data_IF_980331023009
#
_entry.id   IF_980331023009
#
_cell.length_a   1.000
_cell.length_b   1.000
_cell.length_c   1.000
_cell.angle_alpha   90.00
_cell.angle_beta   90.00
_cell.angle_gamma   90.00
#
_symmetry.space_group_name_H-M   'P 1'
#
loop_
_entity.id
_entity.type
_entity.pdbx_description
1 polymer ?
#
# COMPACT_ATOMS: atom_id res chain seq x y z
N UNK A 1 -13.77 38.98 0.25
CA UNK A 1 -13.09 39.84 0.71
C UNK A 1 -11.85 39.24 1.18
N UNK A 2 -10.63 40.06 0.93
CA UNK A 2 -9.37 39.19 1.42
C UNK A 2 -8.88 39.26 2.70
N UNK A 3 -8.41 38.02 3.29
CA UNK A 3 -8.29 38.47 5.55
C UNK A 3 -7.95 39.66 5.31
N UNK A 4 -7.78 39.78 6.76
CA UNK A 4 -7.01 40.94 7.32
C UNK A 4 -5.01 40.26 7.31
N UNK A 5 -5.10 39.28 7.16
CA UNK A 5 -3.56 38.78 7.53
C UNK A 5 -3.24 38.93 5.73
N UNK A 6 -4.08 38.93 4.50
CA UNK A 6 -3.58 39.07 3.26
C UNK A 6 -3.38 40.10 2.97
N UNK A 7 -4.42 40.61 3.25
CA UNK A 7 -3.97 42.55 3.57
C UNK A 7 -2.75 43.29 3.81
N UNK A 8 -1.88 42.84 5.03
CA UNK A 8 -1.48 43.05 5.28
C UNK A 8 0.33 42.49 5.19
N UNK A 9 0.35 41.80 4.34
CA UNK A 9 0.91 40.93 3.31
C UNK A 9 0.92 41.52 2.01
N UNK A 10 0.19 42.13 1.62
CA UNK A 10 0.07 43.11 0.09
C UNK A 10 0.54 44.34 0.69
N UNK A 11 0.18 45.14 1.45
CA UNK A 11 0.86 46.10 2.18
C UNK A 11 2.33 46.05 2.36
N UNK A 12 2.99 44.83 2.99
CA UNK A 12 4.20 44.64 2.98
C UNK A 12 5.53 44.62 1.93
N UNK A 13 4.53 43.97 0.96
CA UNK A 13 5.20 43.66 -0.41
C UNK A 13 5.03 44.90 -1.36
N UNK A 14 4.06 45.78 -1.06
CA UNK A 14 3.73 46.91 -1.95
C UNK A 14 4.58 48.15 -0.99
N UNK A 15 4.65 47.92 -0.13
CA UNK A 15 5.64 49.07 0.87
C UNK A 15 7.77 48.90 0.62
N UNK A 16 7.10 47.45 0.23
CA UNK A 16 9.14 47.35 -0.09
C UNK A 16 9.11 48.14 -1.59
N UNK A 17 8.40 48.39 -2.63
CA UNK A 17 7.94 48.91 -3.66
C UNK A 17 8.26 50.61 -3.58
N UNK A 18 8.25 51.20 -1.95
CA UNK A 18 8.27 52.35 -1.77
C UNK A 18 6.75 53.02 -1.91
N UNK A 19 5.95 52.42 -1.73
CA UNK A 19 4.50 53.26 -1.05
C UNK A 19 4.23 53.73 0.18
N UNK A 20 3.70 54.79 0.54
CA UNK A 20 3.31 54.86 1.97
C UNK A 20 2.27 53.69 2.49
N UNK A 21 2.88 53.43 3.57
CA UNK A 21 2.12 52.83 4.74
C UNK A 21 0.94 52.85 5.22
N UNK A 22 0.53 54.24 5.17
CA UNK A 22 -0.58 55.02 5.55
C UNK A 22 -1.64 54.86 4.44
N UNK A 23 -1.06 54.95 2.86
CA UNK A 23 -2.23 55.09 1.70
C UNK A 23 -2.67 53.94 1.62
N UNK A 24 -1.52 52.90 1.50
CA UNK A 24 -1.58 51.13 1.50
C UNK A 24 -2.72 50.88 2.16
N UNK A 25 -2.78 51.15 3.80
CA UNK A 25 -3.74 51.19 4.90
C UNK A 25 -4.97 51.51 4.69
N UNK A 26 -4.79 52.94 4.20
CA UNK A 26 -6.36 53.63 3.51
C UNK A 26 -6.78 52.81 2.61
N UNK A 27 -6.46 52.85 1.26
CA UNK A 27 -6.85 51.90 -0.13
C UNK A 27 -7.03 50.47 0.60
N UNK A 28 -6.73 49.61 1.29
CA UNK A 28 -7.16 48.33 1.63
C UNK A 28 -7.99 48.14 2.77
N UNK A 29 -8.12 49.10 3.23
CA UNK A 29 -9.23 49.26 4.64
C UNK A 29 -8.78 48.58 5.53
N UNK A 30 -7.40 48.43 5.95
CA UNK A 30 -6.79 47.87 7.03
C UNK A 30 -6.13 49.13 7.89
N UNK A 31 -6.06 48.44 8.98
CA UNK A 31 -6.04 49.18 10.26
C UNK A 31 -4.06 49.50 10.33
N UNK A 32 -3.67 50.51 10.34
CA UNK A 32 -2.42 50.86 10.41
C UNK A 32 -1.51 50.48 11.89
N UNK A 33 -2.30 50.32 12.85
CA UNK A 33 -1.86 49.85 14.25
C UNK A 33 -1.72 48.21 14.40
N UNK A 34 -3.05 47.29 13.41
CA UNK A 34 -2.75 46.53 13.21
C UNK A 34 -1.97 45.61 12.15
N UNK A 35 -1.84 46.68 11.22
CA UNK A 35 -0.40 46.46 10.48
C UNK A 35 0.99 46.09 11.27
N UNK A 36 1.90 47.29 12.05
CA UNK A 36 2.46 47.26 12.90
C UNK A 36 2.71 46.22 13.97
N UNK A 37 1.50 45.91 14.73
CA UNK A 37 0.90 44.67 15.63
C UNK A 37 1.27 43.21 14.71
N UNK A 38 1.17 43.41 13.57
CA UNK A 38 1.16 41.57 12.59
C UNK A 38 2.70 41.94 12.11
N UNK A 39 3.58 42.82 12.29
CA UNK A 39 4.52 42.62 12.18
C UNK A 39 5.86 42.32 13.51
N UNK A 40 5.30 42.53 14.46
CA UNK A 40 5.50 42.14 15.49
C UNK A 40 5.09 41.05 16.58
N UNK A 41 4.09 40.16 15.64
CA UNK A 41 3.61 39.05 16.33
C UNK A 41 4.25 37.86 15.76
N UNK A 42 4.68 37.54 16.74
CA UNK A 42 5.51 35.92 17.12
C UNK A 42 4.75 34.64 16.47
N UNK A 43 5.07 33.98 15.49
CA UNK A 43 4.33 32.48 15.39
C UNK A 43 3.65 32.24 17.05
N UNK A 44 2.64 31.70 16.87
CA UNK A 44 2.14 30.83 17.62
C UNK A 44 2.80 29.50 18.04
N UNK A 45 2.84 28.70 19.03
CA UNK A 45 3.91 27.89 19.38
C UNK A 45 3.18 26.49 18.50
N UNK A 46 1.75 26.62 18.13
CA UNK A 46 1.29 25.82 17.16
C UNK A 46 1.53 25.63 15.92
N UNK A 47 2.01 26.69 15.46
CA UNK A 47 2.92 27.18 13.97
C UNK A 47 4.48 27.08 13.96
N UNK A 48 4.82 27.56 15.39
CA UNK A 48 5.99 27.52 14.90
C UNK A 48 6.05 25.74 15.09
N UNK A 49 5.65 24.67 15.75
CA UNK A 49 5.24 23.41 15.98
C UNK A 49 5.17 22.42 14.53
N UNK A 50 4.10 23.29 13.60
CA UNK A 50 3.79 22.77 12.30
C UNK A 50 5.21 23.13 11.67
N UNK A 51 5.51 23.88 11.43
CA UNK A 51 7.02 24.56 10.25
C UNK A 51 7.96 23.58 10.58
N UNK A 52 8.69 23.18 11.98
CA UNK A 52 9.14 22.27 12.28
C UNK A 52 8.97 20.78 11.55
N UNK A 53 7.90 20.09 11.73
CA UNK A 53 7.52 19.04 11.43
C UNK A 53 6.93 19.35 9.86
N UNK A 54 7.06 19.99 9.12
CA UNK A 54 7.41 19.86 7.41
C UNK A 54 8.21 19.01 7.26
N UNK A 55 9.48 19.48 7.29
CA UNK A 55 10.48 18.45 6.77
C UNK A 55 10.29 17.24 7.04
N UNK A 56 10.14 16.48 8.24
CA UNK A 56 9.70 15.41 8.61
C UNK A 56 8.71 14.54 7.59
N UNK A 57 7.84 15.36 7.82
CA UNK A 57 6.58 14.69 6.94
C UNK A 57 7.26 14.29 5.49
N UNK A 58 7.98 15.58 5.02
CA UNK A 58 8.23 15.62 3.41
C UNK A 58 8.98 14.44 3.24
N UNK A 59 10.21 14.23 4.46
CA UNK A 59 11.09 13.17 4.34
C UNK A 59 10.51 11.38 4.69
N UNK A 60 9.23 11.61 5.66
CA UNK A 60 8.55 10.13 5.84
C UNK A 60 7.95 9.66 3.86
N UNK A 61 7.74 11.30 3.66
CA UNK A 61 6.72 10.94 2.48
C UNK A 61 7.41 10.30 1.05
N UNK A 62 9.09 11.16 1.19
CA UNK A 62 9.42 10.54 0.21
C UNK A 62 10.22 9.34 0.13
N UNK A 63 10.64 8.83 1.21
CA UNK A 63 11.25 7.44 2.16
C UNK A 63 10.34 6.70 1.37
N UNK A 64 8.75 6.74 1.23
CA UNK A 64 8.01 5.60 0.96
C UNK A 64 7.58 5.26 -0.52
N UNK A 65 8.44 6.42 -1.20
CA UNK A 65 8.35 6.61 -2.61
C UNK A 65 6.68 7.07 -2.86
N UNK A 66 6.14 8.26 -2.00
CA UNK A 66 5.02 8.96 -2.19
C UNK A 66 4.28 7.66 -2.13
N UNK A 67 3.62 6.41 -1.80
CA UNK A 67 3.12 5.64 -1.34
C UNK A 67 2.00 6.02 -0.28
N UNK A 68 2.40 6.43 1.13
CA UNK A 68 1.77 6.88 1.78
C UNK A 68 1.15 8.35 2.21
N UNK A 69 -0.24 8.39 2.90
CA UNK A 69 -1.08 9.33 2.55
C UNK A 69 -0.72 9.89 4.26
N UNK A 70 -1.46 10.61 5.10
CA UNK A 70 -1.73 11.33 6.27
C UNK A 70 -1.61 10.37 7.02
N UNK A 71 -2.58 9.19 7.23
CA UNK A 71 -2.90 7.94 8.50
C UNK A 71 -1.57 7.49 8.56
N UNK A 72 -0.47 6.80 7.30
CA UNK A 72 0.29 6.13 7.35
C UNK A 72 1.32 7.20 8.30
N UNK A 73 1.69 8.19 7.00
CA UNK A 73 2.48 9.21 7.83
C UNK A 73 2.80 9.56 9.21
N UNK A 74 1.70 9.62 9.54
CA UNK A 74 0.80 10.13 11.22
C UNK A 74 1.47 8.86 12.08
N UNK A 75 1.58 7.28 11.33
CA UNK A 75 1.78 6.65 12.77
C UNK A 75 3.26 5.96 12.45
N UNK A 76 3.74 6.55 11.12
CA UNK A 76 5.08 6.50 10.99
C UNK A 76 5.94 7.79 12.32
N UNK A 77 5.29 8.00 12.16
CA UNK A 77 5.61 10.05 13.35
C UNK A 77 5.42 9.20 14.66
N UNK A 78 4.43 8.50 15.19
CA UNK A 78 4.44 8.14 16.59
C UNK A 78 5.39 7.13 16.65
N UNK A 79 5.10 6.30 15.84
CA UNK A 79 6.66 4.69 15.90
C UNK A 79 8.01 5.60 16.15
N UNK A 80 8.23 6.86 15.47
CA UNK A 80 8.86 7.45 16.39
C UNK A 80 8.93 8.04 17.73
N UNK A 81 8.31 8.17 17.88
CA UNK A 81 8.32 9.54 19.48
C UNK A 81 7.68 10.27 19.28
N UNK A 82 7.50 10.57 17.99
CA UNK A 82 6.86 12.05 17.66
C UNK A 82 5.11 12.54 18.23
N UNK A 83 5.05 13.23 18.79
CA UNK A 83 3.72 13.12 19.36
C UNK A 83 2.85 14.56 18.30
N UNK A 84 2.31 14.03 17.52
CA UNK A 84 1.59 14.73 16.48
C UNK A 84 0.03 14.53 15.90
N UNK A 85 -0.96 15.06 15.75
CA UNK A 85 -2.05 14.45 15.24
C UNK A 85 -2.19 14.39 13.60
N UNK A 86 -2.93 13.40 13.44
CA UNK A 86 -3.32 13.30 12.00
C UNK A 86 -3.74 14.25 11.34
N UNK A 87 -4.63 15.19 11.93
CA UNK A 87 -5.06 16.68 11.42
C UNK A 87 -4.05 17.26 11.26
N UNK A 88 -2.94 17.60 11.81
CA UNK A 88 -1.77 18.24 11.36
C UNK A 88 -0.99 17.89 10.58
N UNK A 89 -0.49 16.27 10.44
CA UNK A 89 -0.04 15.43 9.30
C UNK A 89 -0.66 15.85 8.22
N UNK A 90 -2.20 15.99 8.21
CA UNK A 90 -2.83 16.27 6.78
C UNK A 90 -2.81 17.29 6.02
N UNK A 91 -2.79 18.40 7.23
CA UNK A 91 -2.49 20.01 6.81
C UNK A 91 -1.21 20.10 6.34
N UNK A 92 -0.40 19.94 6.86
CA UNK A 92 1.08 19.97 6.37
C UNK A 92 0.77 19.38 4.88
N UNK A 93 0.19 18.03 4.89
CA UNK A 93 0.79 17.49 3.19
C UNK A 93 -0.07 18.26 1.98
N UNK A 94 -1.01 18.87 2.91
CA UNK A 94 -1.96 19.91 2.16
C UNK A 94 -1.10 20.80 1.71
N UNK A 95 -0.60 21.84 2.62
CA UNK A 95 0.55 23.25 2.32
C UNK A 95 1.67 22.97 1.17
N UNK A 96 2.14 21.62 1.53
CA UNK A 96 3.45 21.09 0.76
C UNK A 96 3.20 19.90 -0.13
N UNK A 97 1.58 20.35 -1.18
CA UNK A 97 1.25 20.21 -2.18
C UNK A 97 1.18 18.36 -2.11
N UNK A 98 1.72 17.67 -1.29
CA UNK A 98 1.97 16.20 -1.36
C UNK A 98 0.66 15.28 -0.87
N UNK A 99 0.73 14.42 -2.63
CA UNK A 99 -0.13 13.82 -2.82
C UNK A 99 0.10 12.19 -2.94
N UNK A 100 -0.58 11.37 -2.21
CA UNK A 100 -0.39 10.31 -1.89
C UNK A 100 -0.67 9.53 -3.68
N UNK A 101 0.15 8.49 -4.30
CA UNK A 101 -0.49 7.73 -4.98
C UNK A 101 -1.76 6.90 -4.36
N UNK A 102 -2.91 7.43 -5.67
CA UNK A 102 -4.03 6.93 -5.74
C UNK A 102 -4.37 5.60 -6.31
N UNK A 103 -5.45 4.49 -5.46
CA UNK A 103 -5.93 3.60 -6.38
C UNK A 103 -6.22 3.85 -7.68
N UNK A 104 -6.29 3.43 -9.08
CA UNK A 104 -6.92 3.27 -9.86
C UNK A 104 -8.14 2.75 -9.59
N UNK A 105 -9.04 2.68 -10.55
CA UNK A 105 -10.66 2.05 -10.38
C UNK A 105 -10.38 0.98 -11.64
N UNK A 106 -10.12 0.17 -10.78
CA UNK A 106 -9.56 -0.98 -12.20
C UNK A 106 -11.22 -1.74 -12.07
N UNK A 107 -11.64 -2.45 -13.44
CA UNK A 107 -13.28 -3.10 -13.54
C UNK A 107 -12.74 -4.46 -13.61
N UNK A 108 -12.70 -5.21 -12.97
CA UNK A 108 -11.96 -6.45 -13.08
C UNK A 108 -12.88 -7.31 -14.16
N UNK A 109 -12.65 -8.44 -15.34
CA UNK A 109 -13.46 -8.81 -16.03
C UNK A 109 -13.27 -9.75 -15.36
N UNK A 110 -14.33 -10.57 -15.44
CA UNK A 110 -14.50 -12.13 -14.68
C UNK A 110 -13.81 -12.95 -15.53
N UNK A 111 -13.23 -14.05 -15.20
CA UNK A 111 -12.44 -15.28 -15.47
C UNK A 111 -13.56 -15.69 -16.34
N UNK A 112 -13.67 -16.61 -17.01
CA UNK A 112 -14.46 -18.13 -18.04
C UNK A 112 -13.45 -19.37 -17.18
N UNK A 113 -14.31 -20.22 -16.36
CA UNK A 113 -13.78 -20.82 -15.24
C UNK A 113 -14.33 -22.59 -16.25
N UNK A 114 -13.30 -23.66 -16.52
CA UNK A 114 -13.83 -25.02 -16.71
C UNK A 114 -14.03 -25.73 -15.91
N UNK A 115 -15.31 -26.39 -16.54
CA UNK A 115 -16.40 -27.62 -15.89
C UNK A 115 -16.14 -28.51 -15.12
N UNK A 116 -15.24 -28.75 -14.83
CA UNK A 116 -14.26 -30.06 -13.86
C UNK A 116 -13.74 -30.31 -12.56
N UNK A 117 -13.86 -29.10 -11.62
CA UNK A 117 -13.34 -29.36 -10.10
C UNK A 117 -14.82 -29.08 -9.34
N UNK A 118 -15.52 -29.60 -9.65
CA UNK A 118 -16.94 -29.88 -8.34
C UNK A 118 -16.94 -31.15 -7.01
N UNK A 119 -15.42 -31.15 -6.52
CA UNK A 119 -15.72 -32.26 -5.47
C UNK A 119 -14.54 -31.30 -4.19
N UNK A 120 -13.73 -30.34 -4.31
CA UNK A 120 -13.08 -29.70 -3.38
C UNK A 120 -13.77 -28.51 -2.72
N UNK A 121 -13.41 -28.79 -1.47
CA UNK A 121 -14.63 -28.13 -0.88
C UNK A 121 -13.89 -26.77 0.04
N UNK A 122 -14.69 -25.42 0.42
CA UNK A 122 -14.38 -24.21 0.48
C UNK A 122 -14.73 -24.85 2.16
N UNK A 123 -12.99 -24.49 2.46
CA UNK A 123 -12.51 -25.18 3.96
C UNK A 123 -12.69 -23.39 4.79
N UNK A 124 -12.59 -22.35 3.77
CA UNK A 124 -12.17 -20.47 4.58
C UNK A 124 -13.49 -19.99 4.69
N UNK A 125 -14.57 -20.34 4.17
CA UNK A 125 -15.62 -19.61 3.99
C UNK A 125 -16.31 -19.80 5.86
N UNK A 126 -16.48 -18.43 6.21
CA UNK A 126 -17.03 -17.98 7.41
C UNK A 126 -16.11 -18.38 8.45
N UNK A 127 -14.56 -18.57 8.05
CA UNK A 127 -13.55 -18.86 9.06
C UNK A 127 -12.43 -17.13 9.46
N UNK A 128 -12.65 -16.98 10.25
CA UNK A 128 -11.40 -16.16 11.15
C UNK A 128 -10.03 -16.89 11.45
N UNK A 129 -9.15 -16.36 10.79
CA UNK A 129 -7.78 -16.30 11.52
C UNK A 129 -6.69 -16.29 12.10
N UNK A 130 -6.14 -16.16 13.36
CA UNK A 130 -6.08 -16.00 14.88
C UNK A 130 -4.58 -15.63 14.64
N UNK A 131 -3.95 -16.65 14.08
CA UNK A 131 -2.64 -16.57 14.17
C UNK A 131 -1.97 -17.14 12.22
N UNK A 132 -0.70 -16.74 12.27
CA UNK A 132 0.06 -16.99 10.78
C UNK A 132 0.04 -18.69 10.98
N UNK A 133 0.01 -18.66 9.59
CA UNK A 133 0.67 -19.90 8.87
C UNK A 133 -0.82 -20.94 9.03
N UNK A 134 -2.17 -20.76 9.36
CA UNK A 134 -3.16 -21.04 9.60
C UNK A 134 -3.78 -21.23 7.77
N UNK A 135 -3.73 -20.28 7.29
CA UNK A 135 -4.16 -20.34 5.98
C UNK A 135 -3.47 -19.31 5.41
N UNK A 136 -2.91 -20.18 3.78
CA UNK A 136 -2.68 -19.59 2.32
C UNK A 136 -3.84 -19.03 1.63
N UNK A 137 -3.60 -17.89 1.22
CA UNK A 137 -4.25 -17.49 0.31
C UNK A 137 -3.71 -17.17 -1.32
N UNK A 138 -3.67 -18.46 -2.55
CA UNK A 138 -2.72 -18.37 -3.63
C UNK A 138 -3.53 -17.68 -4.84
N UNK A 139 -2.84 -17.21 -5.54
CA UNK A 139 -3.82 -16.57 -7.06
C UNK A 139 -2.46 -15.97 -7.94
N UNK A 140 -2.94 -15.92 -8.94
CA UNK A 140 -1.94 -15.53 -10.28
C UNK A 140 -2.03 -14.17 -10.64
N UNK A 141 -1.39 -13.27 -11.03
CA UNK A 141 -1.45 -11.63 -11.62
C UNK A 141 -0.99 -11.67 -12.64
N UNK A 142 -0.83 -10.67 -13.43
CA UNK A 142 -0.54 -10.41 -14.79
C UNK A 142 0.10 -9.20 -15.02
N UNK A 143 1.96 -9.33 -15.07
CA UNK A 143 2.41 -7.90 -15.67
C UNK A 143 2.61 -7.66 -16.85
N UNK A 144 2.57 -6.37 -17.26
CA UNK A 144 2.56 -6.18 -18.69
C UNK A 144 4.26 -5.43 -18.61
N UNK A 145 4.85 -5.94 -19.61
CA UNK A 145 5.91 -5.56 -20.42
C UNK A 145 5.88 -4.71 -21.72
N UNK A 146 6.58 -3.83 -22.07
CA UNK A 146 7.32 -4.05 -23.57
C UNK A 146 7.68 -5.32 -24.71
N UNK A 147 7.97 -6.40 -23.56
CA UNK A 147 8.74 -7.61 -24.46
C UNK A 147 7.90 -8.49 -24.32
N UNK A 148 6.47 -8.20 -23.38
CA UNK A 148 5.17 -9.27 -23.73
C UNK A 148 5.20 -9.58 -21.86
N UNK A 149 4.22 -10.28 -21.81
CA UNK A 149 3.77 -10.59 -20.32
C UNK A 149 5.09 -11.41 -19.60
N UNK A 150 4.38 -11.39 -18.04
CA UNK A 150 4.94 -11.84 -17.39
C UNK A 150 3.53 -12.19 -16.25
N UNK A 151 3.72 -13.57 -15.59
CA UNK A 151 2.69 -14.12 -14.45
C UNK A 151 3.73 -14.28 -13.64
N UNK A 152 2.89 -13.13 -12.29
CA UNK A 152 3.21 -13.76 -10.89
C UNK A 152 2.04 -14.52 -9.86
N UNK A 153 2.80 -15.44 -10.05
CA UNK A 153 2.37 -16.64 -8.88
C UNK A 153 2.42 -16.04 -7.50
N UNK A 154 1.42 -15.92 -6.51
CA UNK A 154 1.81 -15.68 -4.71
C UNK A 154 0.90 -16.58 -4.08
N UNK A 155 1.62 -16.44 -2.49
CA UNK A 155 0.75 -16.99 -1.50
C UNK A 155 0.83 -15.80 -0.61
N UNK A 156 -0.32 -15.31 -0.23
CA UNK A 156 -0.27 -14.48 1.56
C UNK A 156 -0.64 -15.01 2.40
N UNK A 157 -0.85 -14.96 3.23
CA UNK A 157 -1.00 -15.44 4.72
C UNK A 157 -2.26 -14.69 5.12
N UNK A 158 -3.23 -15.39 5.45
CA UNK A 158 -4.80 -14.93 5.69
C UNK A 158 -4.59 -13.78 6.80
N UNK A 159 -3.94 -14.09 8.25
CA UNK A 159 -3.87 -13.56 9.16
C UNK A 159 -2.82 -12.16 9.06
N UNK A 160 -1.18 -12.66 8.84
CA UNK A 160 -0.51 -11.74 8.97
C UNK A 160 -0.32 -10.38 7.51
N UNK A 161 -1.30 -10.77 6.42
CA UNK A 161 -0.92 -10.64 5.47
C UNK A 161 0.12 -10.48 4.39
N UNK A 162 1.22 -11.25 5.07
CA UNK A 162 2.85 -11.36 4.40
C UNK A 162 2.92 -12.06 3.54
N UNK A 163 3.11 -11.96 2.41
CA UNK A 163 3.19 -12.54 1.27
C UNK A 163 4.70 -13.87 1.26
N UNK A 164 4.45 -15.32 1.63
CA UNK A 164 5.08 -16.05 1.81
C UNK A 164 6.39 -16.69 0.54
N UNK A 165 5.29 -16.88 -0.40
CA UNK A 165 6.00 -17.92 -1.69
C UNK A 165 5.70 -16.60 -2.68
N UNK A 166 6.33 -16.51 -3.74
CA UNK A 166 6.09 -16.00 -5.15
C UNK A 166 6.77 -16.72 -6.18
N UNK A 167 6.39 -16.98 -7.23
CA UNK A 167 7.36 -17.09 -8.53
C UNK A 167 6.78 -15.92 -9.45
N UNK A 168 7.79 -15.74 -10.62
CA UNK A 168 8.12 -15.05 -11.86
C UNK A 168 7.94 -15.86 -13.25
N UNK A 169 7.34 -15.71 -13.90
CA UNK A 169 7.78 -16.95 -15.08
C UNK A 169 7.14 -15.96 -16.74
N UNK A 170 7.30 -16.65 -17.72
CA UNK A 170 6.77 -15.59 -19.10
C UNK A 170 5.82 -16.21 -19.29
N UNK A 171 5.27 -17.71 -18.32
CA UNK A 171 4.34 -18.49 -19.13
C UNK A 171 3.68 -18.84 -17.86
N UNK A 172 2.31 -19.69 -17.88
CA UNK A 172 1.24 -20.00 -16.30
C UNK A 172 1.63 -21.47 -16.54
N UNK A 173 2.60 -22.62 -16.49
CA UNK A 173 2.18 -23.61 -16.24
C UNK A 173 2.18 -24.27 -14.87
N UNK A 174 2.04 -25.21 -14.27
CA UNK A 174 1.54 -25.49 -13.23
C UNK A 174 2.65 -25.35 -12.11
N UNK A 175 3.70 -25.40 -12.72
CA UNK A 175 5.31 -24.96 -11.61
C UNK A 175 5.28 -23.64 -12.06
N UNK A 176 4.54 -22.86 -11.77
CA UNK A 176 4.55 -21.59 -11.33
C UNK A 176 3.88 -21.26 -10.06
N UNK A 177 3.37 -22.09 -9.71
CA UNK A 177 2.45 -22.27 -8.78
C UNK A 177 3.29 -23.35 -7.81
N UNK A 178 3.41 -23.97 -8.02
CA UNK A 178 4.35 -25.33 -7.06
C UNK A 178 5.36 -24.49 -6.97
N UNK A 179 6.43 -24.16 -8.13
CA UNK A 179 7.34 -23.27 -7.56
C UNK A 179 7.59 -21.76 -6.50
N UNK A 180 6.37 -21.48 -5.84
CA UNK A 180 5.93 -20.18 -5.34
C UNK A 180 5.48 -21.14 -4.17
N UNK A 181 4.77 -22.01 -4.08
CA UNK A 181 4.32 -22.92 -2.93
C UNK A 181 5.59 -23.25 -2.01
N UNK A 182 6.73 -23.76 -3.04
CA UNK A 182 8.01 -24.68 -2.49
C UNK A 182 8.85 -23.55 -1.88
N UNK A 183 8.90 -22.49 -2.34
CA UNK A 183 9.55 -21.11 -1.72
C UNK A 183 8.73 -20.97 -0.24
N UNK A 184 7.53 -20.97 -0.25
CA UNK A 184 6.53 -20.50 0.57
C UNK A 184 7.47 -21.53 1.24
N UNK A 185 7.16 -23.18 1.22
CA UNK A 185 6.83 -24.56 2.61
C UNK A 185 8.69 -24.44 3.01
N UNK A 186 9.99 -23.65 1.86
CA UNK A 186 11.28 -23.61 2.42
C UNK A 186 11.36 -22.30 3.39
N UNK A 187 10.89 -21.34 3.24
CA UNK A 187 10.90 -20.30 4.15
C UNK A 187 10.56 -20.11 5.10
N UNK A 188 9.30 -20.88 5.25
CA UNK A 188 8.08 -20.68 6.74
C UNK A 188 8.14 -22.98 7.15
N UNK A 189 8.69 -23.25 7.57
CA UNK A 189 8.53 -24.63 7.59
C UNK A 189 7.33 -24.93 8.81
N UNK A 190 6.89 -24.05 9.28
CA UNK A 190 5.85 -24.40 10.17
C UNK A 190 4.20 -24.17 9.30
N UNK A 191 4.44 -24.02 7.95
CA UNK A 191 3.15 -24.01 6.98
C UNK A 191 2.47 -25.96 7.28
N UNK A 192 2.85 -26.08 7.95
CA UNK A 192 2.73 -27.90 7.90
C UNK A 192 0.55 -27.49 8.26
N UNK A 193 -0.09 -28.45 7.82
CA UNK A 193 -1.76 -29.01 7.91
C UNK A 193 -2.29 -27.17 7.76
N UNK A 194 -1.55 -26.31 7.23
CA UNK A 194 -1.64 -24.79 6.71
C UNK A 194 -3.22 -24.98 5.38
N UNK A 195 -3.70 -24.52 5.46
CA UNK A 195 -5.27 -24.92 4.67
C UNK A 195 -5.17 -23.76 3.45
N UNK A 196 -4.61 -24.45 2.47
CA UNK A 196 -4.30 -23.73 0.87
C UNK A 196 -5.79 -23.39 0.17
N UNK A 197 -6.03 -22.23 0.36
CA UNK A 197 -6.78 -21.75 -0.63
C UNK A 197 -6.77 -20.94 -2.09
N UNK A 198 -7.13 -20.94 -3.01
CA UNK A 198 -7.19 -20.75 -4.26
C UNK A 198 -8.29 -20.80 -5.13
N UNK A 199 -8.48 -20.07 -6.21
CA UNK A 199 -9.56 -19.81 -7.50
C UNK A 199 -9.62 -21.79 -8.06
N UNK A 200 -10.25 -22.19 -8.75
CA UNK A 200 -10.09 -23.05 -9.79
C UNK A 200 -9.83 -23.03 -11.07
N UNK A 201 -8.69 -22.38 -11.20
CA UNK A 201 -7.45 -22.32 -12.48
C UNK A 201 -7.15 -23.53 -12.54
N UNK A 202 -7.04 -24.22 -13.86
CA UNK A 202 -5.98 -24.84 -14.27
C UNK A 202 -4.44 -25.38 -13.66
N UNK A 203 -4.02 -24.17 -13.37
CA UNK A 203 -2.80 -24.29 -12.20
C UNK A 203 -2.56 -25.16 -10.61
N UNK A 204 -3.81 -24.87 -10.28
CA UNK A 204 -4.18 -25.17 -9.05
C UNK A 204 -5.13 -26.48 -8.71
N UNK A 205 -5.81 -26.99 -10.16
CA UNK A 205 -6.27 -28.31 -10.01
C UNK A 205 -5.57 -29.33 -10.85
N UNK A 206 -4.10 -29.18 -11.16
CA UNK A 206 -3.33 -29.93 -11.80
C UNK A 206 -2.55 -31.59 -10.47
N UNK A 207 -2.14 -32.11 -11.37
CA UNK A 207 -2.30 -33.42 -10.33
C UNK A 207 -0.59 -32.81 -9.45
N UNK A 208 0.34 -32.77 -10.51
CA UNK A 208 1.24 -32.21 -9.85
C UNK A 208 1.49 -30.75 -8.20
N UNK A 209 0.42 -29.84 -8.24
CA UNK A 209 -0.04 -29.59 -7.52
C UNK A 209 -0.86 -30.09 -6.32
N UNK A 210 -1.36 -30.87 -6.56
CA UNK A 210 -2.30 -31.51 -5.38
C UNK A 210 -1.47 -32.51 -4.96
N UNK A 211 -0.32 -33.04 -5.49
CA UNK A 211 0.45 -34.11 -5.28
C UNK A 211 1.71 -33.65 -4.07
N UNK A 212 1.88 -31.83 -4.48
CA UNK A 212 2.59 -31.32 -3.38
C UNK A 212 1.79 -30.86 -2.32
N UNK A 213 0.60 -30.66 -2.26
CA UNK A 213 -0.41 -30.78 -0.93
C UNK A 213 -0.15 -31.59 -0.21
N UNK A 214 -0.54 -32.81 -0.72
CA UNK A 214 -0.42 -33.73 -0.30
C UNK A 214 0.96 -34.48 0.62
N UNK A 215 2.20 -33.94 -0.28
CA UNK A 215 3.85 -34.52 0.62
C UNK A 215 3.65 -33.99 1.63
N UNK A 216 3.43 -32.12 1.94
CA UNK A 216 3.66 -31.30 2.93
C UNK A 216 2.17 -31.50 3.83
N UNK A 217 1.26 -32.52 3.63
CA UNK A 217 0.19 -32.24 4.68
C UNK A 217 -0.37 -31.47 4.72
N UNK A 218 -0.68 -30.93 3.65
CA UNK A 218 -1.61 -29.31 3.26
C UNK A 218 -2.59 -29.74 3.13
N UNK A 219 -3.65 -28.51 3.73
CA UNK A 219 -5.34 -28.91 2.96
C UNK A 219 -5.75 -27.90 1.65
N UNK A 220 -6.45 -28.70 1.08
CA UNK A 220 -6.62 -27.67 -0.05
C UNK A 220 -8.10 -27.53 0.21
N UNK A 221 -8.13 -26.04 0.08
CA UNK A 221 -9.44 -25.90 0.10
C UNK A 221 -9.73 -24.56 -1.38
N UNK A 222 -11.33 -24.68 -2.46
CA UNK A 222 -11.34 -23.70 -3.14
C UNK A 222 -12.46 -23.24 -3.27
N UNK A 223 -12.36 -21.78 -3.51
CA UNK A 223 -13.85 -20.56 -3.59
C UNK A 223 -14.65 -21.66 -4.02
N UNK A 224 -16.15 -20.90 -3.87
CA UNK A 224 -17.25 -21.36 -5.38
C UNK A 224 -17.08 -20.79 -6.26
N UNK A 225 -17.68 -21.41 -7.41
CA UNK A 225 -17.98 -20.65 -8.42
C UNK A 225 -18.78 -19.43 -8.41
N UNK A 226 -18.45 -18.39 -9.06
CA UNK A 226 -18.93 -17.52 -9.47
C UNK A 226 -18.89 -16.28 -7.72
N UNK A 227 -18.21 -16.70 -6.78
CA UNK A 227 -18.56 -16.18 -5.35
C UNK A 227 -17.14 -15.80 -5.49
N UNK A 228 -16.67 -13.96 -5.70
CA UNK A 228 -16.02 -13.34 -5.72
C UNK A 228 -15.40 -12.84 -4.26
N UNK A 229 -15.81 -13.33 -3.68
CA UNK A 229 -15.00 -12.66 -2.42
C UNK A 229 -14.34 -13.78 -1.60
N UNK A 230 -13.59 -14.97 -2.18
CA UNK A 230 -13.77 -15.84 -1.54
C UNK A 230 -11.96 -16.24 -1.48
N UNK A 231 -10.97 -14.61 -2.16
CA UNK A 231 -9.88 -14.47 -2.87
C UNK A 231 -9.38 -13.37 -2.34
N UNK A 232 -10.48 -12.44 -2.10
CA UNK A 232 -10.55 -11.16 -1.30
C UNK A 232 -9.25 -10.36 -1.08
N UNK A 233 -8.40 -11.38 -0.23
CA UNK A 233 -7.60 -10.92 0.45
C UNK A 233 -5.81 -10.71 -0.45
N UNK A 234 -5.87 -11.93 -1.36
CA UNK A 234 -4.58 -11.42 -2.44
C UNK A 234 -4.63 -10.52 -3.59
N UNK A 235 -6.36 -10.87 -4.01
CA UNK A 235 -6.39 -9.85 -4.83
C UNK A 235 -6.25 -8.39 -4.31
N UNK A 236 -6.92 -7.75 -2.81
CA UNK A 236 -6.06 -6.40 -2.36
C UNK A 236 -4.87 -6.55 -1.96
N UNK A 237 -4.09 -7.52 -2.52
CA UNK A 237 -2.43 -7.31 -2.68
C UNK A 237 -1.86 -7.07 -4.12
N UNK A 238 -2.34 -7.39 -4.90
CA UNK A 238 -2.28 -7.74 -6.34
C UNK A 238 -2.72 -6.41 -6.66
N UNK A 239 -3.62 -5.55 -5.94
CA UNK A 239 -4.23 -4.07 -6.71
C UNK A 239 -3.47 -2.90 -5.83
N UNK A 240 -2.75 -3.27 -4.90
CA UNK A 240 -2.06 -2.64 -3.82
C UNK A 240 -0.41 -2.86 -4.45
N UNK A 241 -0.11 -4.01 -5.09
CA UNK A 241 1.05 -4.56 -5.75
C UNK A 241 1.00 -3.47 -7.17
N UNK A 242 0.18 -3.32 -7.94
CA UNK A 242 0.01 -2.88 -9.15
C UNK A 242 -0.16 -1.41 -9.04
N UNK A 243 -0.69 -0.66 -7.97
CA UNK A 243 -0.90 0.85 -7.39
C UNK A 243 0.35 1.38 -7.19
N UNK A 244 1.30 0.46 -6.74
CA UNK A 244 2.44 1.11 -5.30
C UNK A 244 3.65 0.68 -6.15
N UNK A 245 3.72 -0.40 -7.08
CA UNK A 245 4.79 -0.83 -7.63
C UNK A 245 5.24 -0.60 -8.82
N UNK A 246 4.15 -0.34 -10.23
CA UNK A 246 3.88 -0.57 -11.50
C UNK A 246 4.12 1.12 -11.88
N UNK A 247 4.85 1.44 -13.11
CA UNK A 247 5.07 2.79 -13.61
C UNK A 247 3.23 3.02 -13.64
N UNK A 248 4.13 4.21 -14.09
CA UNK A 248 2.46 5.31 -14.27
C UNK A 248 1.82 4.71 -15.76
N UNK A 249 2.25 3.89 -16.50
CA UNK A 249 1.61 3.19 -17.56
C UNK A 249 0.84 2.22 -17.95
N UNK A 250 1.28 1.64 -16.35
CA UNK A 250 0.67 0.58 -15.88
C UNK A 250 1.81 -0.76 -16.64
N UNK A 251 3.08 -0.36 -17.65
CA UNK A 251 3.83 -1.22 -18.08
C UNK A 251 5.34 -1.06 -17.67
N UNK A 252 6.24 -2.15 -17.44
CA UNK A 252 7.34 -1.83 -17.09
C UNK A 252 8.09 -1.93 -18.93
N UNK A 253 9.09 -1.43 -18.82
CA UNK A 253 10.00 -1.20 -20.20
C UNK A 253 10.86 -3.10 -20.70
N UNK A 254 11.04 -3.60 -19.14
CA UNK A 254 11.97 -4.55 -19.65
C UNK A 254 10.97 -5.74 -18.63
N UNK A 255 11.21 -7.42 -18.64
CA UNK A 255 11.33 -8.15 -18.13
C UNK A 255 11.65 -8.10 -16.63
N UNK A 256 13.04 -7.68 -17.03
CA UNK A 256 14.07 -7.56 -15.70
C UNK A 256 13.64 -6.97 -14.69
N UNK A 257 13.59 -5.67 -15.88
CA UNK A 257 12.94 -4.44 -14.72
C UNK A 257 11.63 -4.66 -13.92
N UNK A 258 11.20 -5.51 -14.25
CA UNK A 258 9.30 -5.68 -13.45
C UNK A 258 9.91 -6.68 -12.72
N UNK A 259 11.04 -7.87 -12.75
CA UNK A 259 10.66 -8.94 -12.36
C UNK A 259 11.95 -8.03 -10.41
N UNK A 260 13.03 -7.66 -10.80
CA UNK A 260 13.63 -6.15 -9.96
C UNK A 260 12.55 -5.47 -9.22
N UNK A 261 11.40 -4.64 -9.48
CA UNK A 261 10.98 -3.93 -9.03
C UNK A 261 9.80 -4.74 -7.72
N UNK A 262 9.43 -6.00 -8.40
CA UNK A 262 8.58 -6.80 -7.80
C UNK A 262 9.25 -7.30 -6.70
N UNK A 263 10.65 -8.11 -6.75
CA UNK A 263 11.28 -8.30 -5.46
C UNK A 263 11.74 -7.21 -4.81
N UNK A 264 11.66 -6.15 -5.56
CA UNK A 264 12.29 -5.11 -3.84
C UNK A 264 11.08 -4.48 -3.11
N UNK A 265 10.09 -4.59 -4.12
CA UNK A 265 8.63 -4.08 -3.45
C UNK A 265 8.11 -5.34 -2.40
N UNK A 266 8.17 -6.29 -2.62
CA UNK A 266 7.68 -7.51 -1.95
C UNK A 266 8.64 -7.91 -0.30
N UNK A 267 10.36 -8.15 -1.02
CA UNK A 267 11.04 -8.11 -0.13
C UNK A 267 11.29 -6.71 1.02
N UNK A 268 11.96 -6.35 0.41
CA UNK A 268 12.53 -4.88 1.09
C UNK A 268 11.24 -3.90 1.71
N UNK A 269 10.35 -3.83 0.92
CA UNK A 269 9.16 -3.19 1.48
C UNK A 269 7.94 -3.80 1.81
N UNK A 270 6.97 -4.44 0.68
CA UNK A 270 5.74 -4.61 1.41
C UNK A 270 5.50 -5.50 3.01
N UNK A 271 6.53 -6.71 2.68
CA UNK A 271 6.41 -7.41 4.30
C UNK A 271 7.13 -7.04 5.27
N UNK A 272 8.18 -6.12 4.99
CA UNK A 272 8.96 -5.50 6.44
C UNK A 272 8.96 -4.05 6.50
N UNK A 273 7.94 -3.23 5.85
CA UNK A 273 8.28 -1.64 6.23
C UNK A 273 6.44 -0.80 5.55
N UNK A 274 5.92 -1.70 5.38
CA UNK A 274 4.24 -1.45 4.62
C UNK A 274 3.36 -1.17 6.09
N UNK A 275 3.22 -0.40 6.15
CA UNK A 275 2.42 -0.41 7.36
C UNK A 275 0.76 -0.62 6.79
N UNK A 276 -0.07 -1.64 7.27
CA UNK A 276 -1.18 -2.54 6.88
C UNK A 276 -2.52 -1.88 7.89
N UNK A 277 -3.72 -1.27 7.49
CA UNK A 277 -4.66 -0.98 8.17
C UNK A 277 -5.26 -2.38 8.93
N UNK A 278 -5.20 -3.10 8.13
CA UNK A 278 -6.26 -4.54 8.67
C UNK A 278 -5.26 -5.32 10.20
N UNK A 279 -3.81 -4.71 9.86
CA UNK A 279 -2.64 -5.31 10.93
C UNK A 279 -2.97 -4.05 12.30
N UNK A 280 -3.99 -2.83 12.21
CA UNK A 280 -3.18 -2.20 13.15
C UNK A 280 -2.03 -1.23 12.84
N UNK A 281 -1.94 -1.39 11.70
CA UNK A 281 -0.90 -0.18 11.05
C UNK A 281 0.80 -0.90 11.52
N UNK A 282 0.42 -2.05 11.57
CA UNK A 282 1.42 -3.29 11.62
C UNK A 282 2.34 -3.55 10.25
N UNK A 283 3.43 -3.46 10.12
CA UNK A 283 3.87 -3.94 8.72
C UNK A 283 3.57 -6.24 9.23
N UNK A 284 3.43 -6.60 7.62
CA UNK A 284 3.35 -8.02 7.69
C UNK A 284 4.21 -8.91 8.29
N UNK A 285 5.59 -8.93 8.30
CA UNK A 285 6.42 -9.44 8.82
C UNK A 285 6.44 -8.75 10.72
N UNK A 286 6.26 -7.36 11.07
CA UNK A 286 5.87 -7.37 12.52
C UNK A 286 4.68 -8.19 13.28
N UNK A 287 3.38 -8.53 12.17
CA UNK A 287 2.53 -9.14 12.72
C UNK A 287 2.66 -10.61 13.07
N UNK A 288 3.79 -11.00 11.81
CA UNK A 288 3.72 -12.35 11.77
C UNK A 288 4.83 -12.88 13.10
N UNK A 289 5.47 -11.79 13.66
CA UNK A 289 7.10 -12.18 14.75
C UNK A 289 6.22 -11.88 16.25
N UNK A 290 4.78 -11.27 16.33
CA UNK A 290 4.47 -10.78 17.56
C UNK A 290 2.80 -12.06 17.39
N UNK A 291 3.10 -12.74 16.83
CA UNK A 291 1.88 -13.86 17.30
C UNK A 291 2.55 -15.77 17.85
#
# INVERSE_FOLDING_TARGET
MKSPSDRYKIIQELHQQGYSISLLCKTLGASQSGYYESLKRKLSVTKQRREGMKDKVKMLFLKHKKRYGRIRIHRDLLAQGIKISEKMVGSIMRDLGLKAIAKRAFRPKTTISSAHANSIEDLVKGKVFTCPNQCLFGDITYVATKEGWLYLSGFIDAYSKMIKGYSIEESMPASLVTGSLEKALKRFPKLKEAIIHSDRGSQYTSHCYHQMLTQHGLKISMGQKGVCYDNAVIESFWSTLKTECFPSSGVFETKAEAKAAIFEYIESYYNTQRRHSSLNYRFPLAAELAA
#
